data_IF_960488094041
#
_entry.id   IF_960488094041
#
_cell.length_a   1.000
_cell.length_b   1.000
_cell.length_c   1.000
_cell.angle_alpha   90.00
_cell.angle_beta   90.00
_cell.angle_gamma   90.00
#
_symmetry.space_group_name_H-M   'P 1'
#
loop_
_entity.id
_entity.type
_entity.pdbx_description
1 polymer ?
#
# COMPACT_ATOMS: atom_id res chain seq x y z
N UNK A 1 -20.54 18.20 34.29
CA UNK A 1 -20.50 19.38 33.37
C UNK A 1 -19.46 18.98 32.39
N UNK A 2 -19.84 18.84 31.49
CA UNK A 2 -18.58 18.12 30.37
C UNK A 2 -17.78 19.29 29.83
N UNK A 3 -16.77 19.40 29.79
CA UNK A 3 -15.61 20.07 29.14
C UNK A 3 -15.95 20.25 27.63
N UNK A 4 -16.13 21.83 26.97
CA UNK A 4 -16.55 21.68 25.52
C UNK A 4 -15.46 21.48 24.78
N UNK A 5 -13.87 21.24 25.31
CA UNK A 5 -12.38 21.54 24.12
C UNK A 5 -11.81 19.83 24.19
N UNK A 6 -12.27 19.31 23.59
CA UNK A 6 -11.91 17.93 23.19
C UNK A 6 -12.26 18.09 21.75
N UNK A 7 -11.33 18.25 20.44
CA UNK A 7 -11.53 18.26 19.19
C UNK A 7 -12.26 17.21 18.62
N UNK A 8 -13.42 17.33 18.30
CA UNK A 8 -14.27 16.40 17.29
C UNK A 8 -13.38 15.95 16.49
N UNK A 9 -12.80 14.47 16.63
CA UNK A 9 -12.31 13.98 15.59
C UNK A 9 -12.65 13.28 13.78
N UNK A 10 -12.84 14.83 13.34
CA UNK A 10 -12.82 14.78 11.36
C UNK A 10 -13.33 13.48 11.61
N UNK A 11 -14.05 12.75 10.89
CA UNK A 11 -14.03 11.22 10.23
C UNK A 11 -13.07 11.51 9.07
N UNK A 12 -11.78 10.98 9.16
CA UNK A 12 -10.60 10.68 8.18
C UNK A 12 -11.25 10.95 6.69
N UNK A 13 -11.40 11.99 5.71
CA UNK A 13 -12.30 12.14 4.58
C UNK A 13 -11.32 11.17 3.61
N UNK A 14 -11.58 10.67 2.57
CA UNK A 14 -10.55 10.18 1.24
C UNK A 14 -10.21 11.32 0.31
N UNK A 15 -9.47 10.88 0.32
CA UNK A 15 -8.54 12.24 -0.63
C UNK A 15 -8.26 11.36 -2.51
N UNK A 16 -8.81 12.22 -3.24
CA UNK A 16 -8.74 11.51 -4.63
C UNK A 16 -7.11 12.04 -5.24
N UNK A 17 -6.36 11.54 -5.67
CA UNK A 17 -5.26 11.98 -5.71
C UNK A 17 -4.90 10.94 -7.46
N UNK A 18 -5.29 12.19 -8.17
CA UNK A 18 -5.18 11.84 -9.70
C UNK A 18 -3.59 11.46 -10.34
N UNK A 19 -2.54 12.52 -9.91
CA UNK A 19 -1.17 12.39 -10.43
C UNK A 19 -0.20 11.98 -9.92
N UNK A 20 0.56 10.97 -9.58
CA UNK A 20 0.97 10.36 -11.34
C UNK A 20 -0.06 9.39 -11.44
N UNK A 21 -0.70 8.87 -10.39
CA UNK A 21 -1.91 7.86 -10.53
C UNK A 21 -3.35 7.74 -10.53
N UNK A 22 -4.35 7.69 -10.57
CA UNK A 22 -5.62 7.87 -9.66
C UNK A 22 -5.20 6.72 -9.04
N UNK A 23 -6.08 7.57 -8.18
CA UNK A 23 -5.16 6.73 -6.44
C UNK A 23 -6.72 7.06 -5.43
N UNK A 24 -7.42 6.78 -4.39
CA UNK A 24 -8.04 7.01 -3.38
C UNK A 24 -7.29 6.79 -2.52
N UNK A 25 -6.71 7.65 -1.09
CA UNK A 25 -6.07 7.60 -0.27
C UNK A 25 -7.12 8.07 0.71
N UNK A 26 -6.66 7.38 2.14
CA UNK A 26 -7.63 7.91 3.48
C UNK A 26 -5.84 8.01 4.55
N UNK A 27 -5.58 9.16 5.30
CA UNK A 27 -4.46 8.93 6.08
C UNK A 27 -5.16 9.50 7.08
N UNK A 28 -5.51 8.82 8.31
CA UNK A 28 -5.53 8.90 9.65
C UNK A 28 -4.91 9.81 10.25
N UNK A 29 -3.30 9.95 10.60
CA UNK A 29 -2.64 9.83 11.60
C UNK A 29 -1.13 10.17 10.24
N UNK A 30 -0.87 12.08 10.70
CA UNK A 30 0.54 12.47 10.08
C UNK A 30 1.28 12.37 11.50
N UNK A 31 2.68 11.88 11.08
CA UNK A 31 3.77 11.37 11.92
C UNK A 31 4.61 13.21 12.38
N UNK A 32 4.57 13.45 13.69
CA UNK A 32 5.70 14.13 14.00
C UNK A 32 6.51 14.29 13.48
N UNK A 33 7.11 16.01 13.14
CA UNK A 33 8.36 16.51 12.13
C UNK A 33 9.64 15.64 13.08
N UNK A 34 9.66 14.88 13.72
CA UNK A 34 10.60 14.54 14.71
C UNK A 34 10.94 13.05 14.97
N UNK A 35 9.72 12.53 14.98
CA UNK A 35 9.97 10.62 14.51
C UNK A 35 10.96 10.48 14.10
N UNK A 36 11.48 9.45 14.74
CA UNK A 36 12.10 8.25 14.17
C UNK A 36 12.15 7.00 14.75
N UNK A 37 11.97 5.90 14.21
CA UNK A 37 11.20 4.75 14.46
C UNK A 37 10.99 4.25 13.11
N UNK A 38 10.40 2.85 13.41
CA UNK A 38 9.83 1.61 12.67
C UNK A 38 8.93 2.33 12.14
N UNK A 39 8.66 2.32 10.72
CA UNK A 39 7.25 2.09 10.03
C UNK A 39 6.81 1.44 9.05
N UNK A 40 5.98 0.46 9.14
CA UNK A 40 5.48 -0.51 7.87
C UNK A 40 4.94 0.07 6.97
N UNK A 41 4.62 -0.84 5.92
CA UNK A 41 3.99 -0.93 4.39
C UNK A 41 3.18 -2.12 3.74
N UNK A 42 2.21 -2.37 4.42
CA UNK A 42 1.95 -4.03 3.91
C UNK A 42 0.73 -4.06 2.50
N UNK A 43 1.12 -4.80 1.53
CA UNK A 43 0.41 -4.91 0.81
C UNK A 43 -0.96 -5.68 1.15
N UNK A 44 -2.42 -6.04 0.52
CA UNK A 44 -3.24 -6.49 1.37
C UNK A 44 -3.39 -7.89 0.58
N UNK A 45 -3.76 -8.03 -0.69
CA UNK A 45 -3.79 -9.06 -1.42
C UNK A 45 -3.04 -10.28 -1.31
N UNK A 46 -2.99 -11.28 -0.86
CA UNK A 46 -2.15 -12.78 -0.70
C UNK A 46 -1.01 -12.09 0.32
N UNK A 47 -0.88 -10.95 0.68
CA UNK A 47 0.29 -10.45 2.27
C UNK A 47 -0.55 -10.66 3.47
N UNK A 48 -1.62 -9.81 3.30
CA UNK A 48 -2.57 -10.23 4.80
C UNK A 48 -3.54 -10.86 4.38
N UNK A 49 -4.33 -10.86 3.14
CA UNK A 49 -5.68 -11.36 3.13
C UNK A 49 -5.56 -12.57 1.59
N UNK A 50 -6.22 -13.91 1.87
CA UNK A 50 -5.90 -14.60 0.86
C UNK A 50 -7.46 -14.63 -0.13
N UNK A 51 -6.51 -13.90 -0.89
CA UNK A 51 -7.59 -13.37 -2.13
C UNK A 51 -7.10 -14.20 -3.43
N UNK A 52 -8.50 -15.32 -3.57
CA UNK A 52 -8.52 -16.16 -4.49
C UNK A 52 -9.68 -15.19 -5.75
N UNK A 53 -8.77 -14.39 -6.59
CA UNK A 53 -9.54 -13.80 -7.63
C UNK A 53 -10.31 -14.29 -8.38
N UNK A 54 -10.45 -15.82 -8.32
CA UNK A 54 -10.80 -16.70 -9.44
C UNK A 54 -12.50 -17.20 -8.52
N UNK A 55 -12.89 -16.37 -7.83
CA UNK A 55 -14.18 -16.58 -7.02
C UNK A 55 -14.79 -15.23 -6.79
N UNK A 56 -14.05 -14.12 -7.11
CA UNK A 56 -14.99 -12.68 -7.22
C UNK A 56 -15.70 -12.57 -8.46
N UNK A 57 -14.97 -13.34 -9.81
CA UNK A 57 -16.02 -13.05 -10.74
C UNK A 57 -17.55 -13.35 -10.60
N UNK A 58 -18.12 -14.62 -10.15
CA UNK A 58 -19.11 -14.93 -9.49
C UNK A 58 -19.73 -14.05 -8.78
N UNK A 59 -19.52 -12.86 -8.04
CA UNK A 59 -19.50 -12.65 -6.57
C UNK A 59 -20.01 -10.99 -7.06
N UNK A 60 -20.80 -10.69 -7.76
CA UNK A 60 -21.27 -9.55 -8.05
C UNK A 60 -22.15 -8.60 -7.70
N UNK A 61 -23.20 -9.90 -7.00
CA UNK A 61 -24.29 -9.65 -6.72
C UNK A 61 -24.43 -8.89 -5.21
N UNK A 62 -23.24 -9.30 -4.09
CA UNK A 62 -23.70 -9.56 -2.55
C UNK A 62 -22.65 -8.87 -2.03
N UNK A 63 -22.52 -6.91 -1.78
CA UNK A 63 -21.14 -6.70 -1.50
C UNK A 63 -20.87 -6.76 0.39
N UNK A 64 -22.35 -7.66 1.17
CA UNK A 64 -22.14 -7.13 2.29
C UNK A 64 -21.09 -8.64 3.11
N UNK A 65 -21.34 -9.76 2.53
CA UNK A 65 -20.80 -11.33 3.18
C UNK A 65 -19.88 -11.24 2.85
N UNK A 66 -18.85 -10.62 2.49
CA UNK A 66 -17.36 -10.36 1.98
C UNK A 66 -16.25 -9.44 2.57
N UNK A 67 -16.75 -9.20 3.73
CA UNK A 67 -15.70 -8.90 4.67
C UNK A 67 -15.60 -10.39 6.21
N UNK A 68 -16.31 -11.28 6.23
CA UNK A 68 -16.32 -12.12 7.13
C UNK A 68 -15.76 -13.73 6.14
N UNK A 69 -15.69 -14.28 5.00
CA UNK A 69 -15.55 -14.77 4.63
C UNK A 69 -14.02 -14.65 3.98
N UNK A 70 -13.53 -13.23 4.01
CA UNK A 70 -11.92 -13.02 3.83
C UNK A 70 -11.32 -13.36 4.95
N UNK A 71 -10.64 -14.85 4.75
CA UNK A 71 -9.27 -14.89 5.68
C UNK A 71 -8.60 -14.34 5.88
N UNK A 72 -7.64 -14.15 6.79
CA UNK A 72 -6.29 -13.65 6.55
C UNK A 72 -5.52 -14.65 6.95
N UNK A 73 -4.37 -14.56 6.21
CA UNK A 73 -3.14 -15.55 6.30
C UNK A 73 -3.28 -16.19 7.26
N UNK A 74 -2.48 -17.02 8.09
CA UNK A 74 -2.44 -17.64 9.55
C UNK A 74 -1.20 -16.49 9.97
N UNK A 75 -1.45 -16.04 11.03
CA UNK A 75 -0.27 -15.43 11.95
C UNK A 75 0.02 -14.01 11.25
N UNK A 76 -0.55 -13.72 10.36
CA UNK A 76 -0.65 -12.43 9.63
C UNK A 76 -1.23 -11.13 10.84
N UNK A 77 -2.23 -11.88 10.98
CA UNK A 77 -2.91 -10.57 11.60
C UNK A 77 -2.07 -10.35 13.17
N UNK A 78 -1.58 -11.56 13.92
CA UNK A 78 -1.01 -11.62 15.36
C UNK A 78 0.28 -10.66 14.99
N UNK A 79 0.88 -10.61 13.62
CA UNK A 79 2.61 -10.48 13.08
C UNK A 79 1.94 -8.81 13.52
N UNK A 80 0.78 -8.25 12.30
CA UNK A 80 0.43 -6.65 12.20
C UNK A 80 0.07 -5.67 13.65
N UNK A 81 -1.02 -6.59 14.53
CA UNK A 81 -1.23 -6.22 16.08
C UNK A 81 0.72 -5.80 16.91
N UNK A 82 1.31 -7.26 16.58
CA UNK A 82 2.84 -7.08 17.43
C UNK A 82 3.51 -5.68 16.77
N UNK A 83 3.61 -5.56 15.95
CA UNK A 83 4.49 -4.80 15.07
C UNK A 83 3.56 -3.27 15.49
N UNK A 84 2.58 -3.00 15.02
CA UNK A 84 1.68 -1.86 15.57
C UNK A 84 2.32 -1.20 17.13
N UNK A 85 1.86 -2.56 18.25
CA UNK A 85 2.24 -2.37 19.15
C UNK A 85 4.14 -2.55 19.89
N UNK A 86 4.56 -2.41 18.90
CA UNK A 86 6.12 -2.63 19.59
C UNK A 86 6.72 -3.69 20.44
N UNK A 87 7.36 -3.82 20.82
CA UNK A 87 7.92 -4.78 22.05
C UNK A 87 8.12 -4.02 23.77
N UNK A 88 7.10 -2.95 23.61
CA UNK A 88 6.83 -2.41 24.89
C UNK A 88 5.38 -2.56 25.10
N UNK A 89 4.41 -3.50 24.37
CA UNK A 89 3.02 -3.95 23.78
C UNK A 89 2.46 -2.03 24.11
N UNK A 90 2.93 -1.19 24.22
CA UNK A 90 2.17 0.30 24.43
C UNK A 90 2.59 1.25 23.36
N UNK A 91 3.27 1.43 22.35
CA UNK A 91 3.59 1.89 21.38
C UNK A 91 2.55 2.02 20.28
N UNK A 92 2.21 2.92 19.65
CA UNK A 92 1.85 3.34 18.46
C UNK A 92 2.47 3.53 17.35
N UNK A 93 3.46 2.71 16.92
CA UNK A 93 4.29 2.16 15.50
C UNK A 93 3.52 2.80 14.26
N UNK A 94 3.65 3.46 13.35
CA UNK A 94 2.90 3.94 12.14
C UNK A 94 2.87 2.60 11.36
N UNK A 95 1.94 2.25 10.61
CA UNK A 95 1.19 1.24 9.89
C UNK A 95 0.59 2.09 8.55
N UNK A 96 0.93 1.48 7.27
CA UNK A 96 -0.44 1.72 6.24
C UNK A 96 0.13 0.94 5.53
N UNK A 97 -1.12 0.59 4.53
CA UNK A 97 -1.69 -0.04 3.66
C UNK A 97 -1.42 0.08 2.41
N UNK A 98 -1.61 -0.60 1.41
CA UNK A 98 -1.09 -0.07 -0.15
C UNK A 98 -1.72 -1.19 -0.90
N UNK A 99 -3.09 -1.07 -1.61
CA UNK A 99 -4.03 -2.39 -2.01
C UNK A 99 -4.04 -1.90 -3.67
N UNK A 100 -4.04 -2.60 -4.78
CA UNK A 100 -4.37 -2.69 -6.33
C UNK A 100 -5.95 -2.92 -6.59
N UNK A 101 -6.05 -3.10 -5.22
CA UNK A 101 -8.04 -3.78 -5.05
C UNK A 101 -8.67 -2.76 -5.80
N UNK A 102 -10.32 -3.24 -6.40
CA UNK A 102 -11.29 -2.30 -6.90
C UNK A 102 -11.74 -1.41 -5.73
N UNK A 103 -12.32 -0.41 -5.79
CA UNK A 103 -13.04 0.38 -5.09
C UNK A 103 -13.96 -0.25 -4.53
N UNK A 104 -14.66 -0.76 -5.18
CA UNK A 104 -15.98 -1.79 -4.32
C UNK A 104 -15.82 -2.58 -3.51
N UNK A 105 -14.62 -3.27 -3.64
CA UNK A 105 -14.13 -3.81 -1.99
C UNK A 105 -13.56 -3.02 -0.94
N UNK A 106 -13.32 -1.48 -0.63
CA UNK A 106 -12.72 -1.32 0.16
C UNK A 106 -13.77 -1.11 1.56
N UNK A 107 -15.02 -1.02 1.47
CA UNK A 107 -15.49 -1.65 2.28
C UNK A 107 -15.78 -2.29 2.88
N UNK A 108 -15.29 -3.53 2.62
CA UNK A 108 -15.63 -5.22 2.97
C UNK A 108 -13.73 -5.07 3.26
N UNK A 109 -12.63 -4.81 2.81
CA UNK A 109 -11.27 -4.55 3.68
C UNK A 109 -11.66 -3.98 4.64
N UNK A 110 -11.69 -2.70 5.04
CA UNK A 110 -11.82 -1.21 6.14
C UNK A 110 -12.47 -2.24 7.07
N UNK A 111 -13.57 -3.10 6.96
CA UNK A 111 -14.77 -3.37 7.94
C UNK A 111 -13.95 -4.69 8.29
N UNK A 112 -12.84 -5.68 7.50
CA UNK A 112 -12.21 -6.74 8.20
C UNK A 112 -11.43 -6.50 8.91
N UNK A 113 -10.84 -5.08 8.87
CA UNK A 113 -9.68 -4.50 9.29
C UNK A 113 -10.57 -3.93 11.04
N UNK A 114 -11.34 -3.68 10.96
CA UNK A 114 -12.13 -3.09 12.34
C UNK A 114 -12.27 -4.15 12.92
N UNK A 115 -12.91 -6.06 12.37
CA UNK A 115 -12.79 -6.90 12.61
C UNK A 115 -11.79 -7.85 13.62
N UNK A 116 -10.79 -7.71 12.46
CA UNK A 116 -9.65 -8.16 13.50
C UNK A 116 -9.06 -6.93 14.47
N UNK A 117 -9.20 -6.01 14.48
CA UNK A 117 -8.67 -4.97 15.51
C UNK A 117 -7.50 -4.31 15.15
N UNK A 118 -7.55 -3.79 13.62
CA UNK A 118 -6.75 -3.48 12.85
C UNK A 118 -6.26 -2.02 12.79
N UNK A 119 -6.07 -1.32 13.61
CA UNK A 119 -5.17 0.16 13.74
C UNK A 119 -4.71 0.05 12.49
N UNK A 120 -4.68 1.35 11.64
CA UNK A 120 -3.74 1.82 10.70
C UNK A 120 -3.66 3.78 10.64
N UNK A 121 -2.60 3.73 10.17
CA UNK A 121 -2.48 5.44 10.15
C UNK A 121 -2.49 5.61 8.42
N UNK A 122 -2.96 5.14 7.55
CA UNK A 122 -2.59 5.21 6.30
C UNK A 122 -3.29 4.17 5.20
N UNK A 123 -3.98 4.21 4.30
CA UNK A 123 -4.60 3.26 3.30
C UNK A 123 -4.46 3.71 1.74
N UNK A 124 -3.82 3.22 0.82
CA UNK A 124 -3.85 3.49 -0.78
C UNK A 124 -4.62 2.64 -1.08
N UNK A 125 -5.77 2.68 -2.22
CA UNK A 125 -6.45 2.06 -3.05
C UNK A 125 -5.93 2.64 -4.35
N UNK A 126 -5.90 1.61 -5.47
CA UNK A 126 -5.60 2.52 -7.00
C UNK A 126 -7.17 2.41 -7.50
N UNK A 127 -7.76 3.77 -8.30
CA UNK A 127 -9.06 4.00 -8.57
C UNK A 127 -8.86 3.55 -9.77
N UNK A 128 -9.36 2.24 -9.92
CA UNK A 128 -9.86 1.31 -11.31
C UNK A 128 -10.91 2.38 -11.87
N UNK A 129 -11.77 3.34 -11.57
CA UNK A 129 -13.32 3.70 -11.92
C UNK A 129 -12.57 4.94 -13.35
N UNK A 130 -11.38 5.68 -12.85
CA UNK A 130 -10.82 6.44 -13.63
C UNK A 130 -9.79 6.17 -14.09
N UNK A 131 -9.35 4.79 -13.98
CA UNK A 131 -8.16 3.82 -14.80
C UNK A 131 -9.56 4.22 -16.06
N UNK A 132 -10.67 3.40 -15.87
CA UNK A 132 -11.82 2.81 -16.68
C UNK A 132 -12.19 3.72 -17.76
N UNK A 133 -12.21 4.90 -17.04
CA UNK A 133 -12.69 5.91 -17.54
C UNK A 133 -11.64 6.29 -18.53
N UNK A 134 -10.21 6.24 -18.53
CA UNK A 134 -9.38 7.05 -19.14
C UNK A 134 -8.83 6.06 -20.48
N UNK A 135 -10.03 4.73 -20.06
CA UNK A 135 -9.65 3.99 -21.18
C UNK A 135 -7.86 3.05 -20.95
N UNK A 136 -7.75 2.98 -20.34
CA UNK A 136 -6.34 2.70 -19.91
C UNK A 136 -6.47 1.53 -19.62
N UNK A 137 -6.65 0.52 -20.57
CA UNK A 137 -7.06 -1.23 -20.35
C UNK A 137 -5.63 -1.75 -20.60
N UNK A 138 -4.71 -1.78 -19.50
CA UNK A 138 -3.44 -2.16 -19.15
C UNK A 138 -3.60 -2.95 -18.21
N UNK A 139 -2.98 -4.31 -18.33
CA UNK A 139 -2.90 -5.53 -17.42
C UNK A 139 -1.91 -5.35 -16.25
N UNK A 140 -1.82 -6.03 -15.16
CA UNK A 140 -0.73 -5.90 -14.19
C UNK A 140 0.75 -5.01 -13.70
N UNK A 141 0.59 -4.79 -15.37
CA UNK A 141 1.81 -4.09 -15.68
C UNK A 141 1.47 -2.30 -15.31
N UNK A 142 0.29 -2.43 -15.24
CA UNK A 142 -0.05 -0.74 -14.64
C UNK A 142 -0.17 -0.74 -13.34
N UNK A 143 -0.04 -2.01 -11.81
CA UNK A 143 0.24 -2.06 -10.98
C UNK A 143 1.79 -1.53 -10.44
N UNK A 144 2.55 -1.94 -11.13
CA UNK A 144 3.96 -1.40 -10.49
C UNK A 144 3.96 0.10 -10.15
N UNK A 145 3.59 1.21 -11.41
CA UNK A 145 3.62 2.30 -11.40
C UNK A 145 2.39 2.94 -10.54
N UNK A 146 1.57 2.62 -10.36
CA UNK A 146 0.30 2.70 -9.00
C UNK A 146 1.33 2.50 -7.43
N UNK A 147 1.73 1.23 -7.13
CA UNK A 147 2.56 0.72 -6.11
C UNK A 147 3.56 1.89 -6.09
N UNK A 148 4.70 1.87 -7.40
CA UNK A 148 5.44 3.32 -6.79
C UNK A 148 4.74 4.40 -6.49
N UNK A 149 4.13 5.14 -7.29
CA UNK A 149 3.61 6.57 -6.81
C UNK A 149 2.95 6.58 -5.70
N UNK A 150 2.25 5.65 -4.99
CA UNK A 150 1.46 5.64 -4.04
C UNK A 150 2.89 5.20 -2.74
N UNK A 151 4.30 4.78 -2.69
CA UNK A 151 4.83 4.85 -2.12
C UNK A 151 5.79 5.98 -1.74
N UNK A 152 5.99 6.71 -3.11
CA UNK A 152 6.97 7.89 -3.44
C UNK A 152 5.81 8.67 -2.29
N UNK A 153 4.51 8.94 -2.79
CA UNK A 153 3.91 9.93 -2.04
C UNK A 153 4.09 9.81 -0.47
N UNK A 154 4.13 8.98 -0.14
CA UNK A 154 4.20 8.20 1.80
C UNK A 154 5.79 8.46 1.58
N UNK A 155 6.62 8.36 1.40
CA UNK A 155 8.21 8.72 1.13
C UNK A 155 8.27 10.17 1.36
N UNK A 156 7.49 10.83 0.71
CA UNK A 156 7.42 12.48 0.81
C UNK A 156 7.30 13.01 1.99
N UNK A 157 6.66 12.41 2.48
CA UNK A 157 5.91 12.84 4.17
C UNK A 157 6.45 12.09 5.27
N UNK A 158 7.13 11.36 5.06
CA UNK A 158 8.20 10.27 6.22
C UNK A 158 9.39 11.01 6.84
N UNK A 159 8.95 11.47 7.99
CA UNK A 159 10.30 12.27 8.45
C UNK A 159 11.45 11.68 8.23
N UNK A 160 12.84 12.49 8.60
CA UNK A 160 14.16 11.55 8.21
C UNK A 160 14.78 10.38 9.19
N UNK A 161 14.20 10.66 10.34
CA UNK A 161 14.50 9.61 11.25
C UNK A 161 13.35 7.93 10.72
N UNK A 162 12.92 8.11 10.26
CA UNK A 162 11.86 6.78 9.81
C UNK A 162 12.68 5.71 9.19
N UNK A 163 12.38 4.65 9.66
CA UNK A 163 12.71 3.03 8.86
C UNK A 163 11.70 1.86 8.60
N UNK A 164 11.88 2.40 7.35
CA UNK A 164 10.57 1.67 6.67
C UNK A 164 10.81 0.21 6.39
N UNK A 165 9.66 -0.38 6.80
CA UNK A 165 9.61 -2.38 6.81
C UNK A 165 8.76 -2.28 6.17
N UNK A 166 8.65 -2.95 4.70
CA UNK A 166 8.10 -3.43 4.05
C UNK A 166 7.28 -4.71 3.74
N UNK A 167 5.97 -5.22 3.47
CA UNK A 167 5.59 -6.53 3.40
C UNK A 167 4.75 -6.65 2.53
N UNK A 168 5.01 -7.37 1.85
CA UNK A 168 4.23 -7.56 -0.13
C UNK A 168 4.32 -9.53 -0.28
N UNK A 169 4.00 -9.71 -1.51
CA UNK A 169 3.97 -10.80 -1.81
C UNK A 169 4.65 -10.93 -2.90
N UNK A 170 5.13 -12.41 -3.30
CA UNK A 170 5.70 -12.52 -5.16
C UNK A 170 4.56 -13.07 -6.32
N UNK A 171 3.70 -13.14 -5.91
CA UNK A 171 2.68 -13.15 -6.96
C UNK A 171 2.17 -11.51 -7.73
N UNK A 172 2.42 -10.70 -6.69
CA UNK A 172 2.61 -9.31 -7.77
C UNK A 172 3.33 -8.32 -8.02
N UNK A 173 4.75 -9.51 -8.04
CA UNK A 173 5.85 -8.41 -7.99
C UNK A 173 6.68 -7.29 -7.42
N UNK A 174 5.83 -7.62 -5.83
CA UNK A 174 6.69 -6.43 -4.67
C UNK A 174 7.95 -6.65 -4.25
N UNK A 175 8.76 -7.64 -4.83
CA UNK A 175 9.75 -7.88 -4.12
C UNK A 175 10.79 -7.11 -5.03
N UNK A 176 10.87 -7.01 -6.42
CA UNK A 176 11.04 -6.20 -6.97
C UNK A 176 10.56 -4.69 -6.92
N UNK A 177 9.38 -4.74 -7.34
CA UNK A 177 9.01 -3.28 -6.45
C UNK A 177 9.57 -2.22 -5.66
N UNK A 178 9.23 -3.31 -4.65
CA UNK A 178 10.21 -2.38 -3.06
C UNK A 178 11.45 -2.68 -3.46
N UNK A 179 12.23 -3.32 -3.81
CA UNK A 179 13.86 -3.21 -4.68
C UNK A 179 13.63 -2.33 -5.40
N UNK A 180 13.32 -1.91 -6.54
CA UNK A 180 13.35 -0.50 -7.03
C UNK A 180 13.01 1.00 -6.26
N UNK A 181 12.03 0.72 -5.38
CA UNK A 181 11.76 1.86 -4.06
C UNK A 181 12.38 2.02 -3.47
N UNK A 182 13.66 0.94 -3.15
CA UNK A 182 14.57 1.45 -1.97
C UNK A 182 15.61 1.78 -2.61
N UNK A 183 16.11 1.49 -4.08
CA UNK A 183 17.28 2.21 -4.89
C UNK A 183 16.44 3.84 -5.05
N UNK A 184 15.38 3.88 -5.29
CA UNK A 184 15.26 5.02 -5.53
C UNK A 184 14.95 6.50 -4.26
N UNK A 185 14.76 5.79 -3.05
CA UNK A 185 14.93 6.31 -1.74
C UNK A 185 15.94 6.33 -1.72
N UNK A 186 17.37 6.08 -2.12
CA UNK A 186 19.07 5.47 -1.81
C UNK A 186 19.12 6.67 -2.59
N UNK A 187 18.70 6.92 -3.71
CA UNK A 187 19.66 7.78 -5.11
C UNK A 187 20.04 7.45 -5.91
N UNK A 188 20.01 5.85 -5.88
CA UNK A 188 20.88 5.11 -6.65
C UNK A 188 20.07 4.66 -8.11
N UNK A 189 18.50 5.11 -8.05
CA UNK A 189 17.39 4.57 -9.65
C UNK A 189 16.79 5.76 -9.55
N UNK A 190 17.00 6.98 -10.37
CA UNK A 190 16.58 8.40 -10.62
C UNK A 190 16.51 8.40 -12.17
N UNK A 191 15.37 9.60 -12.67
CA UNK A 191 15.24 10.42 -13.86
C UNK A 191 15.61 9.16 -15.37
N UNK A 192 16.09 9.15 -16.09
CA UNK A 192 15.86 8.35 -17.39
C UNK A 192 16.11 6.91 -17.21
N UNK A 193 16.88 6.51 -15.98
CA UNK A 193 17.03 5.09 -15.64
C UNK A 193 16.28 4.34 -15.18
N UNK A 194 15.28 5.13 -14.02
CA UNK A 194 13.83 5.23 -13.95
C UNK A 194 12.87 4.75 -14.49
N UNK A 195 13.21 5.78 -15.55
CA UNK A 195 11.47 5.58 -16.06
C UNK A 195 11.75 4.24 -17.41
N UNK A 196 13.51 4.30 -17.89
CA UNK A 196 13.49 3.21 -19.08
C UNK A 196 13.37 1.79 -17.94
N UNK A 197 13.56 1.46 -16.75
CA UNK A 197 13.23 0.45 -16.06
C UNK A 197 11.94 0.03 -16.07
N UNK A 198 11.01 1.02 -15.55
CA UNK A 198 9.42 0.64 -15.24
C UNK A 198 9.02 0.49 -16.80
N UNK A 199 9.58 1.21 -17.94
CA UNK A 199 8.73 0.45 -19.22
C UNK A 199 9.29 -0.82 -19.63
N UNK A 200 10.56 -1.39 -19.18
CA UNK A 200 11.04 -2.90 -19.14
C UNK A 200 9.94 -3.45 -18.87
N UNK A 201 9.34 -3.35 -17.41
CA UNK A 201 8.56 -4.06 -16.84
C UNK A 201 7.12 -3.84 -17.56
N UNK A 202 6.78 -2.92 -18.11
CA UNK A 202 5.61 -2.84 -19.19
C UNK A 202 4.78 -1.62 -18.66
N UNK A 203 5.07 -1.01 -17.85
CA UNK A 203 4.40 0.26 -17.52
C UNK A 203 4.63 1.40 -18.92
N UNK A 204 3.40 1.89 -18.71
CA UNK A 204 3.27 3.43 -19.57
C UNK A 204 4.39 3.90 -19.78
N UNK A 205 4.49 5.07 -20.94
CA UNK A 205 5.85 5.92 -21.03
C UNK A 205 5.49 7.06 -20.00
N UNK A 206 4.42 7.71 -20.03
CA UNK A 206 3.98 8.63 -19.61
C UNK A 206 3.70 8.30 -18.06
N UNK A 207 3.13 7.45 -17.46
CA UNK A 207 3.71 7.12 -16.40
C UNK A 207 4.94 6.85 -15.82
N UNK A 208 5.64 6.05 -16.30
CA UNK A 208 7.12 6.38 -15.82
C UNK A 208 7.64 7.42 -15.51
N UNK A 209 7.50 8.67 -16.25
CA UNK A 209 7.86 9.99 -16.36
C UNK A 209 7.27 10.48 -15.14
N UNK A 210 6.03 10.16 -15.25
CA UNK A 210 5.35 10.86 -14.14
C UNK A 210 6.03 10.69 -12.31
N UNK A 211 6.16 9.30 -12.49
CA UNK A 211 6.73 8.34 -11.02
C UNK A 211 8.27 8.87 -10.80
N UNK A 212 9.05 9.30 -12.24
CA UNK A 212 10.27 9.80 -11.94
C UNK A 212 10.41 11.45 -11.51
N UNK A 213 9.42 11.74 -11.89
CA UNK A 213 9.27 13.26 -11.59
C UNK A 213 9.01 13.61 -10.17
N UNK A 214 8.00 12.34 -9.67
CA UNK A 214 7.66 12.48 -8.55
C UNK A 214 8.70 11.75 -7.58
N UNK A 215 9.97 11.22 -7.91
CA UNK A 215 11.09 10.63 -7.37
C UNK A 215 12.06 11.74 -6.97
N UNK A 216 11.47 12.54 -7.79
CA UNK A 216 13.35 13.92 -7.96
C UNK A 216 12.49 14.53 -6.53
N UNK A 217 11.45 14.81 -6.11
CA UNK A 217 10.95 15.26 -5.14
C UNK A 217 11.20 14.51 -3.13
N UNK A 218 11.53 13.15 -4.05
CA UNK A 218 11.95 12.31 -2.30
C UNK A 218 13.35 12.50 -2.20
N UNK A 219 13.76 13.01 -0.78
CA UNK A 219 15.17 13.34 -0.59
C UNK A 219 15.89 11.83 -0.63
N UNK A 220 16.86 11.93 -1.21
CA UNK A 220 18.04 10.56 -0.94
C UNK A 220 18.52 10.01 0.55
N UNK A 221 17.77 9.05 0.32
CA UNK A 221 18.21 8.50 1.63
C UNK A 221 17.93 7.02 2.19
N UNK A 222 18.60 6.20 2.65
CA UNK A 222 18.02 4.66 3.23
C UNK A 222 16.96 4.56 3.94
N UNK A 223 15.83 4.73 3.48
CA UNK A 223 14.51 4.75 3.95
C UNK A 223 13.92 3.34 4.22
N UNK A 224 14.59 2.46 3.24
CA UNK A 224 14.15 1.05 3.26
C UNK A 224 15.43 0.27 4.12
N UNK A 225 14.45 0.03 5.41
CA UNK A 225 15.44 -1.16 6.19
C UNK A 225 15.27 -2.90 6.49
N UNK A 226 14.51 -3.42 5.77
CA UNK A 226 14.07 -4.43 5.51
C UNK A 226 12.61 -4.82 4.50
N UNK A 227 12.87 -5.31 3.74
CA UNK A 227 11.42 -5.70 2.60
C UNK A 227 11.23 -7.78 3.05
N UNK A 228 10.05 -7.77 3.17
CA UNK A 228 9.54 -9.45 3.61
C UNK A 228 8.80 -9.28 2.71
N UNK A 229 8.95 -10.61 1.81
CA UNK A 229 8.16 -11.47 0.82
C UNK A 229 7.17 -12.59 1.44
N UNK A 230 5.86 -12.45 0.99
CA UNK A 230 5.71 -14.40 1.13
C UNK A 230 5.40 -14.37 0.20
N UNK A 231 5.98 -16.04 -0.13
CA UNK A 231 5.80 -16.89 -1.23
C UNK A 231 5.03 -17.27 -1.12
N UNK A 232 3.91 -16.90 -1.89
CA UNK A 232 2.64 -18.11 -2.17
C UNK A 232 3.21 -19.29 -3.06
N UNK A 233 3.43 -20.03 -2.14
CA UNK A 233 3.19 -21.49 -2.60
C UNK A 233 2.11 -21.82 -3.41
N UNK A 234 2.40 -21.73 -5.17
CA UNK A 234 1.06 -22.63 -5.81
C UNK A 234 0.90 -24.16 -5.63
N UNK A 235 0.00 -24.22 -5.28
CA UNK A 235 -0.68 -25.71 -5.03
C UNK A 235 0.21 -26.72 -5.86
N UNK A 236 1.04 -27.45 -5.81
CA UNK A 236 1.71 -28.56 -6.11
C UNK A 236 1.26 -28.61 -7.88
N UNK A 237 1.22 -28.36 -8.68
CA UNK A 237 1.77 -29.00 -10.27
C UNK A 237 0.98 -29.35 -11.48
N UNK A 238 -0.03 -28.47 -11.87
CA UNK A 238 0.13 -28.92 -13.26
C UNK A 238 1.27 -28.91 -13.95
N UNK A 239 2.45 -29.60 -14.49
CA UNK A 239 3.28 -29.98 -15.61
C UNK A 239 1.90 -30.66 -16.60
#
# INVERSE_FOLDING_TARGET
VSDPSEPEDEPAEYQLIRSPFPMVRKLQRSLPADYAGPAYIWDIDKTWLDTRFSQLRGMLKIPFEFAVDKQALPGTTALLHALRQGPSEREHRPLYFITASPPFIRKAIERKMLIDGIEFDGITYKDQVEVFRRREFGSLKEHTAFKLGALLLLAREFPIGTQLYMFGDDAERDALLYCMFADICAGRLRGEALVRAQVELGALQHYAEEVASLAEEVPARELVRAIHIHMVCEPDGGR
#
